data_IF_913152643915
#
_entry.id   IF_913152643915
#
_cell.length_a   1.000
_cell.length_b   1.000
_cell.length_c   1.000
_cell.angle_alpha   90.00
_cell.angle_beta   90.00
_cell.angle_gamma   90.00
#
_symmetry.space_group_name_H-M   'P 1'
#
loop_
_entity.id
_entity.type
_entity.pdbx_description
1 polymer ?
#
# COMPACT_ATOMS: atom_id res chain seq x y z
N UNK A 1 -10.25 2.54 -11.88
CA UNK A 1 -9.77 2.72 -11.03
C UNK A 1 -8.40 2.69 -12.04
N UNK A 2 -7.07 3.72 -12.48
CA UNK A 2 -6.23 3.78 -13.82
C UNK A 2 -5.67 2.67 -13.24
N UNK A 3 -5.27 2.19 -12.40
CA UNK A 3 -4.04 1.26 -11.83
C UNK A 3 -4.44 0.13 -11.81
N UNK A 4 -6.40 -0.21 -11.85
CA UNK A 4 -6.67 -1.82 -11.98
C UNK A 4 -6.47 -2.28 -13.35
N UNK A 5 -6.32 -0.79 -14.66
CA UNK A 5 -5.57 -1.41 -15.74
C UNK A 5 -4.79 -1.70 -16.21
N UNK A 6 -3.19 -1.57 -14.65
CA UNK A 6 -2.02 -1.65 -14.76
C UNK A 6 -1.35 -2.91 -15.03
N UNK A 7 -1.90 -3.81 -14.12
CA UNK A 7 -1.84 -5.32 -13.92
C UNK A 7 -2.59 -5.51 -12.64
N UNK A 8 -3.05 -6.91 -13.12
CA UNK A 8 -4.31 -7.38 -12.66
C UNK A 8 -3.49 -8.27 -11.00
N UNK A 9 -2.48 -8.03 -10.96
CA UNK A 9 -2.15 -8.91 -9.48
C UNK A 9 -2.05 -7.69 -8.25
N UNK A 10 -1.90 -6.63 -8.76
CA UNK A 10 -2.52 -5.42 -8.11
C UNK A 10 -4.08 -5.54 -7.35
N UNK A 11 -4.95 -5.89 -7.91
CA UNK A 11 -6.28 -6.00 -7.38
C UNK A 11 -6.49 -7.29 -6.65
N UNK A 12 -5.58 -8.44 -6.93
CA UNK A 12 -5.43 -9.74 -6.04
C UNK A 12 -4.83 -9.35 -4.77
N UNK A 13 -3.99 -8.50 -4.66
CA UNK A 13 -3.17 -8.20 -3.86
C UNK A 13 -3.70 -7.30 -2.35
N UNK A 14 -4.17 -6.24 -3.41
CA UNK A 14 -5.36 -5.52 -2.61
C UNK A 14 -6.63 -6.14 -1.83
N UNK A 15 -7.04 -7.08 -2.96
CA UNK A 15 -8.16 -7.91 -2.12
C UNK A 15 -7.90 -8.84 -1.01
N UNK A 16 -6.76 -9.63 -1.22
CA UNK A 16 -5.96 -10.25 0.04
C UNK A 16 -5.84 -9.49 1.15
N UNK A 17 -5.03 -8.26 0.77
CA UNK A 17 -5.12 -7.63 2.24
C UNK A 17 -6.30 -6.86 2.97
N UNK A 18 -7.18 -6.47 2.24
CA UNK A 18 -8.22 -5.90 2.73
C UNK A 18 -8.97 -7.34 3.44
N UNK A 19 -9.28 -8.56 3.13
CA UNK A 19 -9.63 -9.57 3.49
C UNK A 19 -8.93 -10.04 4.55
N UNK A 20 -7.43 -10.00 4.99
CA UNK A 20 -6.80 -10.29 5.71
C UNK A 20 -7.52 -8.99 7.20
N UNK A 21 -7.21 -8.25 6.49
CA UNK A 21 -7.28 -6.81 7.79
C UNK A 21 -8.85 -7.12 8.17
N UNK A 22 -10.03 -7.61 7.97
CA UNK A 22 -11.14 -8.31 7.88
C UNK A 22 -11.11 -8.90 8.79
N UNK A 23 -10.72 -9.71 8.76
CA UNK A 23 -10.63 -11.29 9.48
C UNK A 23 -9.35 -11.43 10.69
N UNK A 24 -9.00 -10.31 10.39
CA UNK A 24 -8.23 -9.97 11.77
C UNK A 24 -8.53 -8.70 12.45
N UNK A 25 -10.00 -8.09 12.36
CA UNK A 25 -10.11 -6.88 12.59
C UNK A 25 -9.05 -6.06 12.64
N UNK A 26 -8.54 -5.31 12.20
CA UNK A 26 -7.71 -4.54 11.70
C UNK A 26 -8.22 -3.99 10.48
N UNK A 27 -9.60 -3.47 10.27
CA UNK A 27 -10.41 -2.65 9.56
C UNK A 27 -11.20 -2.08 10.22
N UNK A 28 -11.92 -0.39 9.80
CA UNK A 28 -12.85 0.09 10.20
C UNK A 28 -12.21 1.23 10.60
N UNK A 29 -12.54 2.30 10.18
CA UNK A 29 -12.18 3.39 11.14
C UNK A 29 -12.87 3.65 12.35
N UNK A 30 -14.40 3.43 12.53
CA UNK A 30 -15.11 3.36 13.45
C UNK A 30 -14.64 2.58 14.54
N UNK A 31 -13.65 1.58 14.48
CA UNK A 31 -13.16 0.98 15.70
C UNK A 31 -11.37 1.50 15.67
N UNK A 32 -11.28 2.53 15.13
CA UNK A 32 -9.41 2.78 14.89
C UNK A 32 -8.51 2.43 14.19
N UNK A 33 -9.31 1.61 13.37
CA UNK A 33 -8.28 1.02 12.51
C UNK A 33 -8.59 1.70 10.92
N UNK A 34 -7.27 1.67 9.99
CA UNK A 34 -7.39 2.10 8.66
C UNK A 34 -8.87 1.07 8.32
N UNK A 35 -9.57 2.24 6.96
CA UNK A 35 -10.34 1.85 6.31
C UNK A 35 -9.64 1.17 5.02
N UNK A 36 -10.88 0.54 4.26
CA UNK A 36 -11.00 -0.10 3.04
C UNK A 36 -9.41 0.42 1.80
N UNK A 37 -10.14 1.87 1.82
CA UNK A 37 -9.35 3.02 1.13
C UNK A 37 -7.47 2.80 1.37
N UNK A 38 -8.02 2.97 2.90
CA UNK A 38 -5.89 3.23 3.51
C UNK A 38 -5.60 1.31 3.31
N UNK A 39 -6.21 0.58 3.06
CA UNK A 39 -5.20 -0.85 2.71
C UNK A 39 -5.24 -0.42 1.61
N UNK A 40 -5.84 -0.09 1.16
CA UNK A 40 -5.67 -0.09 -0.93
C UNK A 40 -4.46 0.63 -1.23
N UNK A 41 -4.42 1.69 -0.36
CA UNK A 41 -2.97 2.94 -0.89
C UNK A 41 -1.91 2.03 0.39
N UNK A 42 -1.64 1.23 1.03
CA UNK A 42 -1.00 0.78 1.45
C UNK A 42 -0.27 -0.79 0.94
N UNK A 43 -1.38 -1.27 -0.05
CA UNK A 43 -1.00 -2.33 -1.37
C UNK A 43 -0.45 -1.39 -2.20
N UNK A 44 -1.31 -0.57 -2.67
CA UNK A 44 -0.48 0.62 -3.79
C UNK A 44 0.86 0.89 -3.49
N UNK A 45 1.44 1.65 -2.37
CA UNK A 45 2.25 2.19 -2.21
C UNK A 45 3.24 0.98 -2.16
N UNK A 46 3.33 -0.04 -1.47
CA UNK A 46 4.19 -1.24 -1.38
C UNK A 46 4.52 -1.78 -2.81
N UNK A 47 3.18 -1.96 -3.82
CA UNK A 47 3.26 -2.39 -5.20
C UNK A 47 4.33 -1.64 -6.14
N UNK A 48 4.24 0.05 -5.83
CA UNK A 48 5.45 0.80 -6.36
C UNK A 48 6.75 0.85 -5.51
N UNK A 49 7.49 0.04 -4.67
CA UNK A 49 8.34 -0.14 -3.94
C UNK A 49 8.59 -1.23 -4.12
N UNK A 50 8.24 -2.80 -4.56
CA UNK A 50 8.35 -3.51 -5.11
C UNK A 50 9.84 -3.81 -5.85
N UNK A 51 10.52 -4.68 -5.67
CA UNK A 51 11.78 -5.07 -6.43
C UNK A 51 11.88 -6.17 -7.16
N UNK A 52 11.52 -5.59 -8.92
CA UNK A 52 11.13 -5.10 -9.39
C UNK A 52 9.87 -3.79 -9.23
N UNK A 53 9.75 -2.67 -9.26
CA UNK A 53 8.35 -2.40 -9.01
C UNK A 53 6.94 -2.87 -9.58
N UNK A 54 5.95 -3.13 -9.37
CA UNK A 54 5.04 -3.95 -9.91
C UNK A 54 4.22 -3.05 -10.47
N UNK A 55 3.94 -1.56 -10.31
CA UNK A 55 3.06 -0.50 -10.90
C UNK A 55 4.01 0.92 -10.68
N UNK A 56 4.31 1.67 -11.72
CA UNK A 56 4.71 3.19 -11.44
C UNK A 56 4.11 4.14 -10.69
N UNK A 57 4.33 5.24 -9.93
CA UNK A 57 3.17 6.35 -9.82
C UNK A 57 2.63 7.12 -10.61
N UNK A 58 1.56 7.01 -11.13
CA UNK A 58 0.78 7.80 -11.99
C UNK A 58 0.96 8.92 -11.47
N UNK A 59 1.02 9.75 -11.02
CA UNK A 59 0.84 11.17 -9.81
C UNK A 59 2.64 11.28 -10.28
N UNK A 60 2.82 10.69 -10.29
CA UNK A 60 5.06 11.15 -10.54
C UNK A 60 4.93 11.13 -12.24
N UNK A 61 4.43 10.52 -12.97
CA UNK A 61 4.16 10.13 -13.97
C UNK A 61 3.64 11.53 -14.65
N UNK A 62 2.47 12.36 -14.34
CA UNK A 62 1.83 13.37 -14.58
C UNK A 62 2.56 14.50 -15.54
N UNK A 63 2.80 14.45 -15.91
CA UNK A 63 3.56 16.08 -17.00
C UNK A 63 3.09 17.49 -16.51
N UNK A 64 1.43 17.19 -16.73
CA UNK A 64 0.94 18.50 -16.40
C UNK A 64 -0.06 18.08 -14.81
N UNK A 65 0.29 19.62 -14.02
CA UNK A 65 -0.35 20.10 -13.33
C UNK A 65 -1.91 19.97 -13.29
N UNK A 66 -2.95 19.24 -12.45
CA UNK A 66 -4.04 19.74 -13.25
C UNK A 66 -4.24 20.03 -10.96
N UNK A 67 -5.01 21.70 -11.13
CA UNK A 67 -5.32 21.77 -9.32
C UNK A 67 -6.58 22.07 -9.50
N UNK A 68 -7.30 21.25 -8.65
CA UNK A 68 -8.90 21.49 -8.45
C UNK A 68 -8.95 21.75 -7.04
N UNK A 69 -9.95 22.86 -6.85
CA UNK A 69 -10.22 24.11 -5.38
C UNK A 69 -11.32 23.68 -5.22
N UNK A 70 -11.52 23.69 -3.99
CA UNK A 70 -12.45 23.50 -2.91
C UNK A 70 -12.52 24.18 -1.96
N UNK A 71 -13.31 24.84 -1.19
CA UNK A 71 -13.63 25.40 -0.01
C UNK A 71 -11.96 25.85 0.35
N UNK A 72 -11.32 26.28 -0.59
CA UNK A 72 -9.92 27.62 0.00
C UNK A 72 -9.09 26.58 -0.42
N UNK A 73 -8.91 25.58 -0.56
CA UNK A 73 -7.94 24.12 -0.52
C UNK A 73 -7.21 24.59 -2.01
N UNK A 74 -6.46 23.65 -2.56
CA UNK A 74 -5.82 23.09 -3.26
C UNK A 74 -4.99 22.02 -3.63
N UNK A 75 -5.77 21.24 -4.35
CA UNK A 75 -5.27 19.79 -4.51
C UNK A 75 -4.95 19.27 -5.82
N UNK A 76 -3.67 18.74 -6.12
CA UNK A 76 -3.17 18.49 -7.59
C UNK A 76 -3.69 17.06 -7.48
N UNK A 77 -4.98 16.58 -8.84
CA UNK A 77 -5.44 15.81 -9.24
C UNK A 77 -5.08 15.39 -10.29
N UNK A 78 -3.66 15.73 -10.52
CA UNK A 78 -3.20 15.29 -11.79
C UNK A 78 -2.58 13.39 -11.76
N UNK A 79 -2.90 12.65 -12.73
CA UNK A 79 -2.50 11.00 -13.18
C UNK A 79 -2.35 11.25 -14.42
N UNK A 80 -1.58 10.43 -14.56
CA UNK A 80 -1.26 10.23 -15.77
C UNK A 80 -2.14 8.90 -16.15
N UNK A 81 -2.28 8.67 -17.60
CA UNK A 81 -3.33 7.43 -18.02
C UNK A 81 -2.43 6.21 -18.33
N UNK A 82 -2.69 5.18 -17.95
CA UNK A 82 -2.33 3.73 -17.92
C UNK A 82 -1.95 3.47 -19.42
N UNK A 83 -2.36 3.82 -20.47
CA UNK A 83 -1.08 4.13 -21.76
C UNK A 83 0.02 5.08 -21.37
N UNK A 84 0.03 5.98 -20.79
CA UNK A 84 1.30 6.56 -20.80
C UNK A 84 2.03 6.12 -20.14
N UNK A 85 2.16 5.53 -18.76
CA UNK A 85 2.60 4.87 -17.81
C UNK A 85 3.40 3.93 -18.73
N UNK A 86 2.70 3.22 -19.65
CA UNK A 86 4.03 2.68 -20.25
C UNK A 86 4.00 1.20 -19.38
N UNK A 87 3.29 0.71 -19.29
CA UNK A 87 3.01 -0.89 -19.01
C UNK A 87 3.57 -1.87 -19.65
N UNK A 88 4.71 -1.98 -20.23
CA UNK A 88 5.55 -2.74 -20.83
C UNK A 88 5.00 -4.24 -20.55
N UNK A 89 4.46 -4.91 -20.38
CA UNK A 89 4.28 -6.26 -20.07
C UNK A 89 5.65 -6.55 -20.62
N UNK A 90 6.40 -6.77 -19.88
CA UNK A 90 7.93 -7.28 -20.05
C UNK A 90 8.09 -8.49 -21.11
N UNK A 91 7.86 -8.30 -22.52
CA UNK A 91 7.57 -9.30 -23.53
C UNK A 91 8.76 -9.90 -23.10
N UNK A 92 9.67 -10.80 -22.66
CA UNK A 92 10.87 -11.49 -22.39
C UNK A 92 11.81 -11.53 -21.52
N UNK A 93 11.32 -11.32 -20.28
CA UNK A 93 11.90 -11.38 -18.56
C UNK A 93 10.86 -12.52 -18.30
N UNK A 94 11.52 -13.39 -17.33
CA UNK A 94 10.64 -14.03 -16.59
C UNK A 94 9.71 -13.36 -15.76
N UNK A 95 8.77 -13.50 -15.36
CA UNK A 95 7.82 -12.98 -14.52
C UNK A 95 8.08 -12.65 -13.48
N UNK A 96 8.55 -11.26 -12.88
CA UNK A 96 9.65 -11.42 -11.32
C UNK A 96 8.29 -11.90 -10.10
N UNK A 97 7.47 -11.65 -10.43
CA UNK A 97 6.36 -11.63 -9.44
C UNK A 97 5.04 -12.36 -9.90
N UNK A 98 4.64 -13.31 -8.99
CA UNK A 98 3.01 -14.21 -8.46
C UNK A 98 2.42 -13.52 -7.83
N UNK A 99 1.11 -13.69 -7.74
CA UNK A 99 0.37 -12.91 -6.56
C UNK A 99 0.27 -13.43 -5.03
N UNK A 100 0.87 -15.08 -4.87
CA UNK A 100 1.41 -15.08 -3.49
C UNK A 100 2.75 -14.89 -3.44
N UNK A 101 3.78 -14.34 -4.02
CA UNK A 101 5.18 -13.96 -3.55
C UNK A 101 5.07 -12.44 -3.13
N UNK A 102 3.85 -11.82 -3.68
CA UNK A 102 3.57 -10.26 -3.87
C UNK A 102 2.76 -10.08 -2.81
N UNK A 103 2.00 -10.77 -2.37
CA UNK A 103 1.55 -11.07 -0.56
C UNK A 103 2.47 -11.32 0.58
N UNK A 104 3.42 -12.21 0.08
CA UNK A 104 4.85 -12.71 1.20
C UNK A 104 5.22 -11.88 1.27
N UNK A 105 5.83 -10.73 -0.19
CA UNK A 105 6.88 -9.70 0.50
C UNK A 105 6.16 -8.82 1.14
N UNK A 106 4.66 -8.19 0.90
CA UNK A 106 3.88 -7.25 1.04
C UNK A 106 3.94 -6.93 2.58
N UNK A 107 3.42 -8.63 2.96
CA UNK A 107 3.88 -8.72 4.99
C UNK A 107 5.30 -8.83 5.34
N UNK A 108 5.93 -9.20 4.64
CA UNK A 108 7.58 -8.88 5.37
C UNK A 108 8.07 -7.54 4.46
N UNK A 109 7.54 -7.12 3.81
CA UNK A 109 7.75 -5.52 4.01
C UNK A 109 7.56 -4.77 5.02
N UNK A 110 6.22 -4.88 5.54
CA UNK A 110 5.39 -4.19 6.52
C UNK A 110 6.10 -4.33 8.02
N UNK A 111 6.40 -5.69 8.17
CA UNK A 111 6.76 -6.55 9.41
C UNK A 111 8.44 -6.18 9.20
N UNK A 112 8.97 -6.03 8.96
CA UNK A 112 9.98 -5.48 8.58
C UNK A 112 11.30 -4.89 7.74
N UNK A 113 10.68 -4.47 6.87
CA UNK A 113 11.31 -3.60 5.83
C UNK A 113 10.90 -2.00 5.68
N UNK A 114 9.55 -1.96 7.00
CA UNK A 114 9.22 -0.40 6.83
C UNK A 114 9.61 -0.48 8.77
N UNK A 115 10.23 0.86 8.23
CA UNK A 115 10.50 1.77 9.32
C UNK A 115 9.37 2.16 9.89
N UNK A 116 8.45 2.38 10.77
CA UNK A 116 7.36 2.82 11.69
C UNK A 116 7.85 4.51 12.14
N UNK A 117 9.29 4.82 12.50
CA UNK A 117 9.57 6.09 13.03
C UNK A 117 9.65 7.05 11.95
N UNK A 118 10.40 6.92 10.76
CA UNK A 118 10.67 7.50 9.75
C UNK A 118 10.33 7.53 8.56
N UNK A 119 9.23 6.14 8.02
CA UNK A 119 8.51 6.03 6.91
C UNK A 119 7.59 6.84 6.82
N UNK A 120 6.89 7.22 5.81
CA UNK A 120 5.54 6.81 5.12
C UNK A 120 5.21 6.74 3.84
N UNK A 121 3.99 5.85 3.47
CA UNK A 121 3.53 5.33 3.13
C UNK A 121 3.32 6.29 2.03
N UNK A 122 3.47 6.67 0.76
CA UNK A 122 2.82 7.90 -0.30
C UNK A 122 2.61 6.95 -1.21
N UNK A 123 1.81 7.17 -2.33
CA UNK A 123 1.24 6.76 -3.49
C UNK A 123 1.65 7.33 -4.97
N UNK A 124 2.06 9.26 -4.10
CA UNK A 124 2.61 9.90 -5.43
C UNK A 124 4.08 10.04 -5.56
N UNK A 125 5.32 9.26 -4.45
CA UNK A 125 6.41 9.87 -4.89
C UNK A 125 7.04 8.16 -5.31
N UNK A 126 6.50 6.92 -5.84
CA UNK A 126 6.75 5.84 -6.26
C UNK A 126 8.10 5.15 -5.27
N UNK A 127 9.01 6.35 -4.24
CA UNK A 127 10.00 6.09 -3.65
C UNK A 127 10.16 5.76 -2.02
N UNK A 128 10.92 5.86 -1.35
CA UNK A 128 11.00 5.28 0.09
C UNK A 128 10.53 7.35 0.30
N UNK A 129 9.34 7.51 0.83
CA UNK A 129 8.61 9.08 1.19
C UNK A 129 9.38 8.81 2.96
N UNK A 130 9.78 9.79 3.64
CA UNK A 130 9.73 10.30 4.78
C UNK A 130 8.25 10.68 5.90
N UNK A 131 8.60 10.71 6.91
CA UNK A 131 7.14 11.06 7.79
C UNK A 131 7.39 13.09 7.85
N UNK A 132 6.47 13.14 7.39
CA UNK A 132 6.21 15.02 7.85
C UNK A 132 6.79 15.35 9.28
N UNK A 133 5.96 14.55 10.36
CA UNK A 133 6.55 14.62 12.07
C UNK A 133 7.08 13.83 12.30
N UNK A 134 8.34 13.93 12.39
CA UNK A 134 8.96 12.87 13.80
C UNK A 134 8.09 12.61 15.28
N UNK A 135 7.72 11.44 15.76
CA UNK A 135 7.64 11.57 17.09
C UNK A 135 7.44 9.81 17.11
N UNK A 136 6.17 9.54 17.86
CA UNK A 136 6.22 8.39 18.31
C UNK A 136 5.89 7.24 16.77
N UNK A 137 6.07 5.63 16.87
CA UNK A 137 5.99 5.28 16.18
C UNK A 137 4.77 5.00 15.18
N UNK A 138 4.86 5.42 13.90
CA UNK A 138 3.06 5.56 13.66
C UNK A 138 2.86 4.41 11.87
N UNK A 139 1.98 4.08 11.44
CA UNK A 139 1.33 4.07 10.26
C UNK A 139 1.56 5.17 9.51
N UNK A 140 2.33 5.90 9.47
CA UNK A 140 2.13 7.81 8.39
C UNK A 140 1.78 6.74 6.79
N UNK A 141 0.60 7.13 6.28
CA UNK A 141 -0.11 6.70 5.64
C UNK A 141 -0.39 8.53 4.39
N UNK A 142 0.49 8.45 3.78
CA UNK A 142 -0.09 9.82 2.79
C UNK A 142 -1.23 9.58 2.41
N UNK A 143 -2.50 10.59 2.46
CA UNK A 143 -4.08 10.86 0.67
C UNK A 143 -2.69 11.18 -0.21
N UNK A 144 -2.76 10.79 -1.40
CA UNK A 144 -2.80 11.42 -2.28
C UNK A 144 -3.41 12.35 -3.05
N UNK A 145 -4.14 13.20 -2.47
CA UNK A 145 -4.87 14.31 -2.90
C UNK A 145 -4.64 15.05 -1.87
N UNK A 146 -4.82 14.42 -0.36
CA UNK A 146 -5.20 15.72 0.77
C UNK A 146 -3.80 15.31 1.39
N UNK A 147 -2.54 15.81 1.26
CA UNK A 147 -0.80 15.34 1.37
C UNK A 147 -0.76 15.39 2.73
N UNK A 148 -1.66 16.58 3.32
CA UNK A 148 -1.18 16.98 4.79
C UNK A 148 -2.05 15.92 5.59
N UNK A 149 -2.93 15.24 5.08
CA UNK A 149 -3.95 14.01 6.04
C UNK A 149 -3.28 12.91 5.89
N UNK A 150 -3.00 12.22 7.19
CA UNK A 150 -2.36 11.06 7.42
C UNK A 150 -3.35 10.36 7.96
N UNK A 151 -3.35 9.13 6.95
CA UNK A 151 -4.95 7.99 6.99
C UNK A 151 -4.33 6.96 7.86
N UNK A 152 -3.27 7.15 8.46
CA UNK A 152 -2.81 6.43 9.54
C UNK A 152 -3.14 6.82 11.22
N UNK A 153 -3.47 7.96 11.38
CA UNK A 153 -3.38 9.36 12.30
C UNK A 153 -4.33 8.41 13.33
N UNK A 154 -5.49 7.51 12.96
CA UNK A 154 -6.43 6.62 13.72
C UNK A 154 -6.00 5.42 14.50
N UNK A 155 -4.36 4.77 14.64
CA UNK A 155 -3.96 3.86 14.88
C UNK A 155 -3.13 4.74 15.96
N UNK A 156 -3.95 4.13 17.35
CA UNK A 156 -3.16 4.43 18.68
C UNK A 156 -1.63 3.40 19.13
N UNK A 157 -1.02 3.51 19.94
CA UNK A 157 0.10 3.18 20.01
C UNK A 157 -0.30 1.30 20.52
N UNK A 158 -1.50 0.95 21.03
CA UNK A 158 -1.80 -0.26 21.56
C UNK A 158 -2.54 -0.92 20.30
N UNK A 159 -3.13 -0.10 19.11
CA UNK A 159 -3.46 -0.36 17.50
C UNK A 159 -2.39 -1.03 16.97
N UNK A 160 -1.10 -0.09 16.81
CA UNK A 160 -0.17 -0.33 16.53
C UNK A 160 0.35 -1.36 16.72
N UNK A 161 0.89 -1.39 18.01
CA UNK A 161 1.46 -3.02 18.23
C UNK A 161 0.70 -4.10 17.85
N UNK A 162 -0.61 -4.16 18.05
CA UNK A 162 -1.61 -5.51 17.84
C UNK A 162 -1.23 -5.44 15.77
N UNK A 163 -1.20 -4.40 15.15
CA UNK A 163 -1.19 -4.08 13.58
C UNK A 163 0.21 -4.83 13.55
N UNK A 164 1.33 -4.25 13.83
CA UNK A 164 2.51 -5.06 13.94
C UNK A 164 3.00 -6.14 14.43
N UNK A 165 2.23 -7.02 15.33
CA UNK A 165 2.46 -8.35 15.77
C UNK A 165 1.51 -9.37 14.47
N UNK A 166 0.23 -8.90 14.07
CA UNK A 166 -0.09 -9.43 12.91
C UNK A 166 0.48 -9.49 12.06
N UNK A 167 0.68 -8.51 11.30
CA UNK A 167 2.12 -8.27 10.29
C UNK A 167 3.24 -9.28 10.04
N UNK A 168 3.45 -9.64 11.36
CA UNK A 168 4.81 -10.32 11.46
C UNK A 168 3.85 -12.06 11.43
N UNK A 169 2.98 -11.89 11.64
CA UNK A 169 2.31 -13.48 12.21
C UNK A 169 2.27 -13.73 10.40
N UNK A 170 1.88 -12.83 10.10
CA UNK A 170 1.22 -13.09 8.54
C UNK A 170 2.75 -13.39 7.79
N UNK A 171 3.58 -12.23 8.01
CA UNK A 171 4.89 -12.75 7.36
C UNK A 171 5.48 -14.30 7.39
N UNK A 172 5.34 -14.85 9.13
CA UNK A 172 5.98 -16.15 9.30
C UNK A 172 5.01 -17.44 9.34
N UNK A 173 3.95 -16.82 8.63
CA UNK A 173 3.21 -18.08 7.83
C UNK A 173 3.44 -18.21 6.44
N UNK A 174 3.69 -17.22 6.00
CA UNK A 174 4.22 -16.99 4.89
C UNK A 174 5.39 -17.57 3.96
N UNK A 175 6.05 -17.51 5.24
CA UNK A 175 7.71 -18.06 5.16
C UNK A 175 7.51 -19.85 4.92
N UNK A 176 7.59 -20.41 3.89
CA UNK A 176 7.42 -21.88 3.82
C UNK A 176 6.37 -22.69 3.54
N UNK A 177 5.59 -22.01 2.15
CA UNK A 177 4.61 -23.05 2.07
C UNK A 177 4.00 -22.70 0.40
N UNK A 178 4.60 -23.36 -0.85
CA UNK A 178 3.77 -23.59 -2.07
C UNK A 178 1.98 -23.20 -1.76
N UNK A 179 1.40 -22.42 -2.49
CA UNK A 179 0.19 -22.30 -3.45
C UNK A 179 -0.94 -22.45 -2.63
N UNK A 180 -0.98 -23.13 -1.96
CA UNK A 180 -2.45 -23.71 -0.85
C UNK A 180 -2.74 -22.92 0.29
N UNK A 181 -2.08 -21.95 0.68
CA UNK A 181 -2.06 -21.88 2.30
C UNK A 181 -2.88 -20.53 2.39
N UNK A 182 -3.66 -20.09 1.50
CA UNK A 182 -4.79 -18.97 1.22
C UNK A 182 -5.82 -19.19 2.78
N UNK A 183 -6.06 -19.98 2.86
CA UNK A 183 -7.31 -20.88 3.72
C UNK A 183 -6.80 -20.63 5.51
N UNK A 184 -5.50 -20.71 5.47
CA UNK A 184 -4.97 -20.73 6.97
C UNK A 184 -4.70 -19.10 7.54
N UNK A 185 -5.19 -18.05 6.68
CA UNK A 185 -5.10 -16.67 7.54
C UNK A 185 -5.77 -16.33 7.96
N UNK A 186 -7.01 -16.94 8.28
CA UNK A 186 -8.10 -16.78 8.91
C UNK A 186 -8.22 -17.25 10.18
N UNK A 187 -7.83 -18.34 10.61
CA UNK A 187 -7.41 -18.89 12.23
C UNK A 187 -6.07 -18.55 13.19
#
# INVERSE_FOLDING_TARGET
>A
MAYSLLDERLCDLVVAVKRWAELRGLSGQTRGYPGGYSWSLLALAFAQRAAPPLVPSLQALATKRRLWEESGECYNVAWASAADAGVKTASGSPEPWTSPALLEAFFRFFAYGYDFNVEAASVRVAERARRSVVGRPALALEDPLETDWDLGRLLDEQRLARLRAELRRAARRLRGGTGERWLNLAS
#
